data_IF_338615955531
#
_entry.id   IF_338615955531
#
_cell.length_a   1.000
_cell.length_b   1.000
_cell.length_c   1.000
_cell.angle_alpha   90.00
_cell.angle_beta   90.00
_cell.angle_gamma   90.00
#
_symmetry.space_group_name_H-M   'P 1'
#
loop_
_entity.id
_entity.type
_entity.pdbx_description
1 polymer ?
#
# COMPACT_ATOMS: atom_id res chain seq x y z
N UNK A 1 -28.09 -32.40 34.41
CA UNK A 1 -28.44 -31.37 34.23
C UNK A 1 -27.65 -29.61 34.50
N UNK A 2 -26.50 -29.47 35.21
CA UNK A 2 -25.70 -28.49 35.07
C UNK A 2 -24.57 -28.59 33.90
N UNK A 3 -24.55 -29.26 33.05
CA UNK A 3 -23.23 -29.25 31.71
C UNK A 3 -23.95 -28.98 31.23
N UNK A 4 -25.44 -28.94 30.96
CA UNK A 4 -26.22 -28.13 29.30
C UNK A 4 -26.07 -26.56 30.05
N UNK A 5 -27.01 -26.58 31.30
CA UNK A 5 -26.38 -24.84 31.25
C UNK A 5 -25.55 -24.28 31.24
N UNK A 6 -24.36 -25.14 31.45
CA UNK A 6 -22.70 -23.80 31.31
C UNK A 6 -22.64 -24.10 29.63
N UNK A 7 -22.60 -25.01 28.76
CA UNK A 7 -23.25 -24.84 27.27
C UNK A 7 -23.64 -24.25 27.12
N UNK A 8 -25.42 -23.36 27.34
CA UNK A 8 -26.05 -22.54 26.87
C UNK A 8 -25.09 -21.31 27.06
N UNK A 9 -24.51 -21.25 28.44
CA UNK A 9 -24.15 -20.11 28.58
C UNK A 9 -23.15 -19.76 27.97
N UNK A 10 -22.46 -20.47 28.14
CA UNK A 10 -20.96 -20.23 26.71
C UNK A 10 -21.66 -19.91 25.35
N UNK A 11 -22.12 -20.47 25.02
CA UNK A 11 -22.93 -19.93 23.81
C UNK A 11 -23.69 -18.68 23.75
N UNK A 12 -24.56 -18.21 25.03
CA UNK A 12 -25.36 -16.73 24.68
C UNK A 12 -23.52 -15.75 24.93
N UNK A 13 -23.07 -16.27 25.72
CA UNK A 13 -21.60 -15.47 25.74
C UNK A 13 -20.91 -15.05 24.18
N UNK A 14 -20.56 -16.03 24.10
CA UNK A 14 -19.85 -16.31 22.33
C UNK A 14 -20.52 -16.00 21.40
N UNK A 15 -21.64 -15.63 21.38
CA UNK A 15 -23.15 -15.26 20.64
C UNK A 15 -22.92 -13.24 20.71
N UNK A 16 -22.95 -13.26 22.39
CA UNK A 16 -22.57 -11.44 22.85
C UNK A 16 -21.61 -11.09 22.36
N UNK A 17 -20.34 -11.30 22.15
CA UNK A 17 -18.87 -11.32 22.22
C UNK A 17 -18.79 -11.14 20.63
N UNK A 18 -19.21 -12.16 20.00
CA UNK A 18 -19.35 -12.19 18.42
C UNK A 18 -20.01 -11.09 17.56
N UNK A 19 -21.08 -10.87 18.37
CA UNK A 19 -22.25 -9.74 17.87
C UNK A 19 -21.26 -7.96 17.92
N UNK A 20 -21.19 -8.66 19.29
CA UNK A 20 -20.73 -6.69 19.48
C UNK A 20 -18.89 -6.24 18.78
N UNK A 21 -18.46 -7.66 18.36
CA UNK A 21 -17.31 -7.76 17.25
C UNK A 21 -17.72 -7.19 15.78
N UNK A 22 -18.56 -7.92 15.55
CA UNK A 22 -19.21 -7.38 14.09
C UNK A 22 -19.54 -5.97 13.95
N UNK A 23 -20.51 -5.31 15.47
CA UNK A 23 -21.23 -4.02 15.42
C UNK A 23 -19.49 -2.86 15.08
N UNK A 24 -18.88 -3.41 16.30
CA UNK A 24 -17.54 -2.33 16.08
C UNK A 24 -16.83 -2.25 14.85
N UNK A 25 -16.74 -3.07 13.95
CA UNK A 25 -15.88 -3.71 13.13
C UNK A 25 -16.87 -2.88 11.83
N UNK A 26 -18.16 -3.13 12.07
CA UNK A 26 -18.73 -2.40 10.61
C UNK A 26 -18.89 -0.62 11.39
N UNK A 27 -18.98 -0.36 12.33
CA UNK A 27 -18.84 0.93 12.62
C UNK A 27 -17.61 1.68 12.36
N UNK A 28 -15.95 0.73 12.21
CA UNK A 28 -14.83 1.39 12.37
C UNK A 28 -14.71 1.37 10.23
N UNK A 29 -15.69 0.35 9.84
CA UNK A 29 -15.21 0.32 8.20
C UNK A 29 -15.34 0.99 7.83
N UNK A 30 -14.67 2.38 6.98
CA UNK A 30 -15.58 3.22 5.98
C UNK A 30 -16.41 3.00 5.12
N UNK A 31 -18.02 3.98 4.88
CA UNK A 31 -18.52 3.53 4.31
C UNK A 31 -17.98 2.90 2.53
N UNK A 32 -18.38 2.78 1.49
CA UNK A 32 -18.24 2.39 0.26
C UNK A 32 -18.07 3.80 -0.47
N UNK A 33 -18.94 5.06 0.28
CA UNK A 33 -19.18 6.38 -0.35
C UNK A 33 -17.19 7.20 0.03
N UNK A 34 -17.15 6.92 1.25
CA UNK A 34 -16.02 7.68 2.33
C UNK A 34 -14.86 6.92 1.22
N UNK A 35 -14.86 5.56 1.10
CA UNK A 35 -14.24 4.61 0.15
C UNK A 35 -13.66 5.41 -1.07
N UNK A 36 -14.62 5.69 -1.90
CA UNK A 36 -14.48 6.76 -3.01
C UNK A 36 -14.22 7.51 -3.18
N UNK A 37 -14.69 8.46 -1.99
CA UNK A 37 -13.97 9.94 -1.97
C UNK A 37 -12.57 9.84 -1.62
N UNK A 38 -12.04 9.18 -0.91
CA UNK A 38 -10.69 9.09 -0.65
C UNK A 38 -9.79 8.24 -1.78
N UNK A 39 -10.57 7.85 -2.72
CA UNK A 39 -9.90 7.72 -3.84
C UNK A 39 -9.63 8.53 -5.00
N UNK A 40 -10.63 9.40 -4.73
CA UNK A 40 -10.39 10.79 -5.52
C UNK A 40 -9.14 11.97 -4.81
N UNK A 41 -8.83 11.66 -3.75
CA UNK A 41 -7.67 12.78 -2.93
C UNK A 41 -6.54 11.98 -3.68
N UNK A 42 -6.47 10.84 -4.17
CA UNK A 42 -5.20 9.98 -4.33
C UNK A 42 -4.59 11.56 -5.40
N UNK A 43 -3.31 11.49 -4.95
CA UNK A 43 -2.49 12.27 -6.20
C UNK A 43 -2.47 11.69 -7.74
N UNK A 44 -2.65 10.71 -7.62
CA UNK A 44 -2.74 9.66 -9.08
C UNK A 44 -4.09 9.27 -9.61
N UNK A 45 -5.12 9.35 -8.70
CA UNK A 45 -6.56 9.42 -9.45
C UNK A 45 -7.20 10.66 -10.40
N UNK A 46 -6.33 12.11 -10.51
CA UNK A 46 -6.73 13.31 -10.97
C UNK A 46 -6.47 12.84 -12.64
N UNK A 47 -6.71 13.03 -13.78
CA UNK A 47 -5.85 13.16 -15.05
C UNK A 47 -4.94 14.20 -15.12
N UNK A 48 -4.50 15.10 -14.51
CA UNK A 48 -4.03 16.50 -14.57
C UNK A 48 -2.93 16.13 -14.10
N UNK A 49 -2.69 15.34 -12.64
CA UNK A 49 -1.71 15.37 -11.62
C UNK A 49 -0.91 14.41 -12.43
N UNK A 50 -1.88 13.17 -13.40
CA UNK A 50 -0.85 12.24 -13.80
C UNK A 50 0.02 12.66 -15.16
N UNK A 51 -0.53 13.75 -15.94
CA UNK A 51 -0.16 14.66 -17.06
C UNK A 51 1.37 15.33 -16.63
N UNK A 52 1.56 15.62 -15.90
CA UNK A 52 2.02 16.79 -14.45
C UNK A 52 2.87 15.33 -14.33
N UNK A 53 3.07 14.74 -13.70
CA UNK A 53 4.14 13.36 -12.96
C UNK A 53 4.85 13.00 -14.32
N UNK A 54 4.05 12.59 -15.76
CA UNK A 54 4.27 12.05 -16.43
C UNK A 54 5.61 13.17 -17.12
N UNK A 55 5.27 14.18 -17.32
CA UNK A 55 5.95 15.31 -17.63
C UNK A 55 7.35 15.09 -16.72
N UNK A 56 7.41 15.19 -15.54
CA UNK A 56 8.34 15.45 -14.61
C UNK A 56 9.26 13.78 -14.51
N UNK A 57 8.90 12.85 -14.48
CA UNK A 57 9.34 11.69 -15.45
C UNK A 57 10.04 11.61 -16.15
N UNK A 58 9.84 12.19 -17.30
CA UNK A 58 10.38 12.48 -18.72
C UNK A 58 11.65 13.22 -18.34
N UNK A 59 11.14 14.54 -18.03
CA UNK A 59 12.40 15.33 -17.39
C UNK A 59 13.59 14.35 -17.39
N UNK A 60 13.00 13.94 -15.44
CA UNK A 60 13.63 13.22 -14.57
C UNK A 60 15.16 11.82 -15.52
N UNK A 61 14.05 11.50 -16.69
CA UNK A 61 14.74 10.26 -17.10
C UNK A 61 15.59 10.73 -18.65
N UNK A 62 15.34 12.12 -18.79
CA UNK A 62 16.35 12.60 -19.95
C UNK A 62 17.42 13.01 -18.85
N UNK A 63 17.31 13.43 -18.35
CA UNK A 63 18.91 14.09 -16.87
C UNK A 63 19.72 12.41 -16.83
N UNK A 64 18.79 11.49 -16.11
CA UNK A 64 19.47 10.12 -15.89
C UNK A 64 20.52 9.95 -17.15
N UNK A 65 19.38 9.68 -18.52
CA UNK A 65 20.28 9.54 -19.74
C UNK A 65 21.19 9.93 -20.00
N UNK A 66 21.33 11.25 -20.05
CA UNK A 66 22.75 11.93 -20.26
C UNK A 66 23.91 12.05 -19.02
N UNK A 67 23.15 11.61 -17.66
CA UNK A 67 24.22 10.94 -16.60
C UNK A 67 24.75 9.88 -17.19
N UNK A 68 23.85 8.68 -17.54
CA UNK A 68 24.38 7.51 -17.55
C UNK A 68 25.35 7.82 -19.06
N UNK A 69 25.20 8.46 -19.89
CA UNK A 69 26.28 8.82 -21.27
C UNK A 69 27.51 9.18 -21.13
N UNK A 70 27.88 9.80 -19.78
CA UNK A 70 28.75 10.02 -19.47
C UNK A 70 29.97 9.26 -18.88
N UNK A 71 31.43 10.14 -18.79
CA UNK A 71 32.34 9.07 -18.30
C UNK A 71 32.16 9.02 -16.37
N UNK A 72 31.30 9.67 -15.84
CA UNK A 72 31.57 10.10 -14.72
C UNK A 72 30.18 8.62 -14.19
N UNK A 73 29.77 8.09 -14.86
CA UNK A 73 28.80 7.29 -14.19
C UNK A 73 29.10 6.12 -14.13
N UNK A 74 29.03 5.79 -12.34
CA UNK A 74 29.85 4.82 -11.59
C UNK A 74 29.41 3.48 -11.82
N UNK A 75 28.04 3.09 -12.61
CA UNK A 75 28.06 1.75 -13.14
C UNK A 75 28.70 1.37 -13.92
N UNK A 76 29.66 2.24 -14.90
CA UNK A 76 30.89 1.58 -15.31
C UNK A 76 32.07 1.82 -14.95
N UNK A 77 32.05 2.05 -13.32
CA UNK A 77 33.35 1.62 -12.93
C UNK A 77 33.31 -0.09 -11.97
N UNK A 78 34.61 0.02 -12.47
CA UNK A 78 35.37 -1.55 -11.67
C UNK A 78 35.16 -1.18 -10.28
N UNK A 79 34.18 -1.76 -9.80
CA UNK A 79 34.27 -2.33 -8.28
C UNK A 79 35.54 -2.61 -7.68
N UNK A 80 36.51 -2.28 -6.52
CA UNK A 80 37.41 -3.44 -6.03
C UNK A 80 37.02 -4.61 -5.21
N UNK A 81 35.88 -5.00 -4.93
CA UNK A 81 34.95 -6.13 -4.72
C UNK A 81 34.82 -7.26 -5.98
N UNK A 82 34.41 -6.38 -7.23
CA UNK A 82 33.98 -7.58 -8.18
C UNK A 82 35.27 -8.57 -8.85
N UNK A 83 35.07 -9.45 -8.98
CA UNK A 83 36.51 -10.60 -9.41
C UNK A 83 36.19 -9.86 -11.10
N UNK A 84 37.36 -9.72 -11.89
CA UNK A 84 37.18 -9.29 -12.81
C UNK A 84 37.58 -10.82 -13.48
N UNK A 85 36.68 -11.03 -14.25
CA UNK A 85 36.65 -12.73 -14.30
C UNK A 85 37.92 -11.96 -16.52
N UNK A 86 38.70 -12.70 -16.75
CA UNK A 86 39.12 -12.29 -17.44
C UNK A 86 38.94 -14.00 -18.17
#
# INVERSE_FOLDING_TARGET
MANAQRVVKALLYSVGITGLGVVLWAAMTPSEAQRKERIKELPCSSPQHQSELRRQNAQVMEILKEAAETNENVARRTWPWVPSNK
#
